data_IF_470909688779
#
_entry.id   IF_470909688779
#
_cell.length_a   1.000
_cell.length_b   1.000
_cell.length_c   1.000
_cell.angle_alpha   90.00
_cell.angle_beta   90.00
_cell.angle_gamma   90.00
#
_symmetry.space_group_name_H-M   'P 1'
#
loop_
_entity.id
_entity.type
_entity.pdbx_description
1 polymer ?
#
# COMPACT_ATOMS: atom_id res chain seq x y z
N UNK A 1 -3.15 -13.58 8.53
CA UNK A 1 -2.01 -14.53 9.18
C UNK A 1 -0.94 -14.72 8.08
N UNK A 2 0.44 -14.43 7.94
CA UNK A 2 1.45 -14.92 7.16
C UNK A 2 1.96 -15.94 7.65
N UNK A 3 2.34 -16.94 7.62
CA UNK A 3 3.07 -17.89 7.79
C UNK A 3 4.33 -17.96 7.27
N UNK A 4 5.60 -17.63 7.86
CA UNK A 4 6.95 -17.97 7.52
C UNK A 4 7.17 -19.42 6.83
N UNK A 5 8.26 -20.04 6.12
CA UNK A 5 8.92 -20.87 5.58
C UNK A 5 9.91 -21.35 6.73
N UNK A 6 10.44 -20.74 7.19
CA UNK A 6 11.44 -20.58 8.58
C UNK A 6 11.22 -19.37 9.52
N UNK A 7 11.63 -19.49 10.65
CA UNK A 7 11.41 -18.86 12.22
C UNK A 7 12.70 -17.50 11.72
N UNK A 8 12.24 -16.17 11.74
CA UNK A 8 12.45 -14.89 11.30
C UNK A 8 13.67 -14.82 12.90
N UNK A 9 14.56 -14.56 12.83
CA UNK A 9 15.67 -14.18 14.13
C UNK A 9 15.67 -12.72 14.45
N UNK A 10 15.67 -11.95 15.56
CA UNK A 10 15.74 -10.77 15.61
C UNK A 10 17.09 -9.98 14.89
N UNK A 11 16.88 -9.19 14.20
CA UNK A 11 16.98 -8.37 13.21
C UNK A 11 17.27 -8.72 11.65
N UNK A 12 16.80 -10.18 11.37
CA UNK A 12 17.05 -11.07 10.34
C UNK A 12 15.62 -10.33 9.33
N UNK A 13 16.06 -9.87 8.00
CA UNK A 13 15.24 -9.60 6.80
C UNK A 13 15.04 -11.31 6.35
N UNK A 14 13.29 -10.37 6.10
CA UNK A 14 12.23 -11.64 5.25
C UNK A 14 11.74 -10.87 3.83
N UNK A 15 11.97 -11.31 2.75
CA UNK A 15 11.28 -11.11 1.56
C UNK A 15 9.87 -11.45 1.59
N UNK A 16 8.73 -11.01 1.26
CA UNK A 16 7.45 -11.32 1.03
C UNK A 16 6.91 -10.55 -0.46
N UNK A 17 6.63 -11.37 -1.06
CA UNK A 17 5.96 -11.12 -2.46
C UNK A 17 4.58 -11.52 -2.31
N UNK A 18 3.71 -10.29 -2.95
CA UNK A 18 2.36 -10.70 -2.68
C UNK A 18 2.03 -9.85 -3.99
N UNK A 19 0.81 -10.64 -4.81
CA UNK A 19 0.67 -10.48 -6.11
C UNK A 19 -1.32 -10.49 -5.49
N UNK A 20 -1.78 -9.27 -6.02
CA UNK A 20 -3.12 -8.95 -6.02
C UNK A 20 -3.44 -8.22 -6.98
N UNK A 21 -4.86 -8.36 -7.16
CA UNK A 21 -5.84 -7.73 -7.99
C UNK A 21 -6.84 -7.03 -7.32
N UNK A 22 -6.76 -5.65 -7.64
CA UNK A 22 -7.79 -4.73 -7.16
C UNK A 22 -8.81 -3.87 -7.93
N UNK A 23 -9.69 -3.71 -7.38
CA UNK A 23 -10.50 -2.64 -7.97
C UNK A 23 -10.70 -1.12 -7.32
N UNK A 24 -9.79 -0.41 -8.24
CA UNK A 24 -10.18 1.01 -7.24
C UNK A 24 -11.01 1.47 -7.14
N UNK A 25 -11.60 2.04 -6.29
CA UNK A 25 -12.99 3.08 -5.66
C UNK A 25 -13.36 3.96 -6.27
N UNK A 26 -14.40 4.55 -6.79
CA UNK A 26 -14.61 6.02 -7.17
C UNK A 26 -14.18 6.81 -6.03
N UNK A 27 -13.48 7.93 -5.97
CA UNK A 27 -12.70 8.72 -4.72
C UNK A 27 -13.34 8.94 -3.72
N UNK A 28 -12.47 8.09 -2.76
CA UNK A 28 -12.70 8.02 -1.48
C UNK A 28 -11.53 8.50 -0.57
N UNK A 29 -11.95 9.45 0.02
CA UNK A 29 -10.88 10.64 0.75
C UNK A 29 -9.46 10.78 0.41
N UNK A 30 -9.35 11.15 -0.95
CA UNK A 30 -8.19 11.47 -1.80
C UNK A 30 -7.35 10.01 -2.29
N UNK A 31 -8.28 8.88 -2.30
CA UNK A 31 -7.94 7.67 -2.88
C UNK A 31 -8.78 7.01 -3.88
N UNK A 32 -8.34 6.72 -5.24
CA UNK A 32 -9.26 6.40 -6.05
C UNK A 32 -9.40 6.86 -7.44
N UNK A 33 -10.14 6.78 -8.36
CA UNK A 33 -11.20 7.56 -9.42
C UNK A 33 -11.75 8.28 -9.77
N UNK A 34 -11.99 9.43 -10.21
CA UNK A 34 -12.73 10.10 -10.84
C UNK A 34 -12.79 10.53 -12.72
N UNK A 35 -13.26 11.19 -12.66
CA UNK A 35 -13.41 11.60 -14.29
C UNK A 35 -12.46 12.18 -15.48
N UNK A 36 -11.39 12.01 -14.68
CA UNK A 36 -10.09 13.04 -15.07
C UNK A 36 -8.79 12.14 -14.67
N UNK A 37 -8.89 11.59 -13.65
CA UNK A 37 -7.50 10.89 -12.85
C UNK A 37 -7.73 9.70 -12.18
N UNK A 38 -6.81 8.38 -12.20
CA UNK A 38 -6.53 8.06 -10.94
C UNK A 38 -5.42 8.90 -9.89
N UNK A 39 -5.95 8.85 -8.46
CA UNK A 39 -5.01 9.10 -7.26
C UNK A 39 -5.07 7.70 -6.71
N UNK A 40 -3.79 7.38 -6.24
CA UNK A 40 -2.84 6.46 -5.82
C UNK A 40 -1.81 6.62 -4.61
N UNK A 41 -2.30 7.12 -3.54
CA UNK A 41 -1.62 7.58 -2.25
C UNK A 41 -1.57 6.30 -1.66
N UNK A 42 -0.38 6.63 -0.31
CA UNK A 42 -0.36 5.84 0.88
C UNK A 42 0.08 4.53 -0.15
N UNK A 43 0.32 3.85 -1.45
CA UNK A 43 0.65 2.92 -1.97
C UNK A 43 -0.27 1.48 -1.30
N UNK A 44 -1.94 1.95 -1.60
CA UNK A 44 -2.82 1.10 -0.79
C UNK A 44 -2.95 -0.23 -2.18
N UNK A 45 -3.16 -1.31 -1.73
CA UNK A 45 -3.41 -1.67 -0.12
C UNK A 45 -2.13 -1.69 0.56
N UNK A 46 -2.12 -1.59 1.61
CA UNK A 46 -0.83 -1.19 2.17
C UNK A 46 -0.01 -2.48 3.37
N UNK A 47 0.59 -2.58 3.49
CA UNK A 47 0.98 -3.30 4.83
C UNK A 47 1.19 -2.84 6.71
N UNK A 48 0.14 -3.82 6.87
CA UNK A 48 -0.26 -3.62 8.45
C UNK A 48 1.08 -2.95 8.91
N UNK A 49 0.92 -2.15 10.07
CA UNK A 49 1.75 -1.58 10.50
C UNK A 49 2.17 -2.32 12.04
N UNK A 50 3.20 -2.41 12.53
CA UNK A 50 3.59 -3.01 13.87
C UNK A 50 3.73 -1.96 14.96
N UNK A 51 3.07 -1.71 15.74
CA UNK A 51 2.66 -1.22 17.05
C UNK A 51 2.15 -1.91 18.26
N UNK A 52 3.18 -1.55 19.52
CA UNK A 52 2.84 -2.16 20.71
C UNK A 52 2.47 -3.81 20.77
N UNK A 53 3.40 -4.31 20.05
CA UNK A 53 3.39 -6.26 19.84
C UNK A 53 2.53 -6.47 18.76
N UNK A 54 1.54 -6.11 18.10
CA UNK A 54 0.84 -6.37 17.30
C UNK A 54 0.50 -5.83 15.80
N UNK A 55 0.58 -6.16 15.04
CA UNK A 55 -0.12 -5.96 13.47
C UNK A 55 -1.41 -5.53 13.07
N UNK A 56 -1.04 -4.12 13.37
CA UNK A 56 -2.31 -3.29 13.26
C UNK A 56 -2.98 -3.64 11.56
N UNK A 57 -4.33 -4.02 11.45
CA UNK A 57 -5.01 -4.24 9.59
C UNK A 57 -5.98 -2.85 9.91
N UNK A 58 -5.90 -2.09 9.17
CA UNK A 58 -6.82 -0.92 9.10
C UNK A 58 -7.24 -0.82 7.78
N UNK A 59 -8.66 -0.81 7.76
CA UNK A 59 -9.62 -0.60 6.25
C UNK A 59 -9.75 1.20 6.41
N UNK A 60 -9.44 1.36 5.21
CA UNK A 60 -9.13 2.85 4.85
C UNK A 60 -10.46 3.84 5.16
N UNK A 61 -10.12 4.59 6.26
CA UNK A 61 -11.13 6.22 6.70
C UNK A 61 -10.37 6.64 6.97
N UNK A 62 -11.32 8.01 7.01
CA UNK A 62 -10.71 9.37 7.61
C UNK A 62 -10.17 9.40 8.65
N UNK A 63 -9.74 8.90 9.51
CA UNK A 63 -9.02 8.95 11.01
C UNK A 63 -7.62 7.59 10.57
N UNK A 64 -7.39 7.06 9.87
CA UNK A 64 -6.42 5.87 9.37
C UNK A 64 -5.50 6.28 8.06
N UNK A 65 -5.87 7.20 7.52
CA UNK A 65 -5.29 7.83 6.11
C UNK A 65 -3.66 7.71 5.88
N UNK A 66 -3.03 7.73 7.13
CA UNK A 66 -1.98 7.80 7.68
C UNK A 66 -0.93 7.23 8.61
N UNK A 67 -1.90 5.95 9.26
CA UNK A 67 -1.60 4.75 9.92
C UNK A 67 -0.58 3.97 9.66
N UNK A 68 -0.01 3.78 8.55
CA UNK A 68 1.20 3.13 8.38
C UNK A 68 2.80 3.58 8.71
N UNK A 69 3.68 2.23 8.62
CA UNK A 69 5.03 2.30 8.91
C UNK A 69 5.31 3.35 7.67
N UNK A 70 6.30 3.74 7.72
CA UNK A 70 7.23 4.31 6.94
C UNK A 70 8.32 3.78 5.95
N UNK A 71 8.26 3.78 5.01
CA UNK A 71 9.36 2.91 3.92
C UNK A 71 9.64 3.62 2.81
N UNK A 72 11.16 2.76 2.50
CA UNK A 72 11.37 3.25 0.83
C UNK A 72 10.29 2.51 -0.23
N UNK A 73 10.61 3.09 -1.21
CA UNK A 73 9.19 2.33 -2.42
C UNK A 73 9.93 2.60 -3.45
N UNK A 74 9.99 1.14 -4.00
CA UNK A 74 10.77 1.64 -5.54
C UNK A 74 8.92 1.55 -6.51
N UNK A 75 8.69 1.95 -7.58
CA UNK A 75 7.62 1.35 -8.25
C UNK A 75 7.67 1.39 -9.71
N UNK A 76 7.54 0.85 -10.32
CA UNK A 76 7.36 0.45 -11.95
C UNK A 76 5.40 0.80 -12.24
N UNK A 77 5.20 1.49 -12.92
CA UNK A 77 3.99 1.77 -13.12
C UNK A 77 3.59 1.39 -14.72
N UNK A 78 3.05 0.13 -15.28
CA UNK A 78 2.34 0.32 -16.77
C UNK A 78 1.25 0.95 -16.81
N UNK A 79 1.19 2.28 -17.46
CA UNK A 79 -0.10 3.05 -17.54
C UNK A 79 -0.88 3.10 -19.09
N UNK A 80 -1.86 3.23 -19.75
CA UNK A 80 -2.13 2.98 -20.83
C UNK A 80 -1.28 4.54 -21.59
N UNK A 81 -0.87 4.66 -23.00
CA UNK A 81 -0.20 5.84 -23.50
C UNK A 81 -0.43 7.15 -23.47
N UNK A 82 -2.18 7.03 -22.84
CA UNK A 82 -2.88 7.96 -22.84
C UNK A 82 -2.91 8.79 -21.23
N UNK A 83 -2.23 8.49 -20.24
CA UNK A 83 -2.34 8.52 -18.91
C UNK A 83 -0.95 9.54 -19.03
N UNK A 84 -0.82 10.89 -17.90
CA UNK A 84 0.64 11.47 -17.71
C UNK A 84 0.69 10.53 -16.16
N UNK A 85 1.90 10.57 -15.64
CA UNK A 85 2.16 10.08 -14.61
C UNK A 85 2.98 11.10 -13.68
N UNK A 86 2.37 11.36 -12.66
CA UNK A 86 2.31 12.31 -11.95
C UNK A 86 2.54 11.75 -10.40
N UNK A 87 4.22 11.69 -9.74
CA UNK A 87 4.63 11.39 -9.00
C UNK A 87 5.30 12.04 -8.05
N UNK A 88 5.76 12.12 -6.94
CA UNK A 88 6.48 12.47 -5.38
C UNK A 88 7.60 12.17 -5.62
N UNK A 89 8.34 11.10 -6.35
CA UNK A 89 9.43 10.41 -6.16
C UNK A 89 9.16 9.03 -5.29
#
# INVERSE_FOLDING_TARGET
RLKLNRPLPPGAIAEINIHYTLKIPKNILGYGYNDSQFIIANWYPKVAAYRDGKWEVQVLNSQNLFSSDVGKYHLTLFVPTNYWVVSSG
#
